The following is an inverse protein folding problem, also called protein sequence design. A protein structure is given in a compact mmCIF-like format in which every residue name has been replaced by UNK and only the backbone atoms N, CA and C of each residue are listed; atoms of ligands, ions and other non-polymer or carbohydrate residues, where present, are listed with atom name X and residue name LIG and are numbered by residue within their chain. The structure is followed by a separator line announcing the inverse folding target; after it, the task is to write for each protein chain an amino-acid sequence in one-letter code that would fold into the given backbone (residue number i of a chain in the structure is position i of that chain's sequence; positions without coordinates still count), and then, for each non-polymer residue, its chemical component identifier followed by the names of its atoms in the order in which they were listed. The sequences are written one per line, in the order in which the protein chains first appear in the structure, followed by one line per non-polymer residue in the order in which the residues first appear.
data_IF_790178739547
#
_entry.id   IF_790178739547
#
_cell.length_a   1.000
_cell.length_b   1.000
_cell.length_c   1.000
_cell.angle_alpha   90.00
_cell.angle_beta   90.00
_cell.angle_gamma   90.00
#
_symmetry.space_group_name_H-M   'P 1'
#
loop_
_entity.id
_entity.type
_entity.pdbx_description
1 polymer ?
#
# COMPACT_ATOMS: atom_id res chain seq x y z
N UNK A 1 1.93 14.58 -1.58
CA UNK A 1 1.15 13.60 -1.06
C UNK A 1 0.97 13.09 -2.27
N UNK A 2 0.74 11.90 -1.83
CA UNK A 2 0.47 10.22 -2.83
C UNK A 2 -0.32 10.09 -2.21
N UNK A 3 -1.05 9.23 -2.83
CA UNK A 3 -2.58 8.70 -2.85
C UNK A 3 -2.87 6.97 -3.17
N UNK A 4 -3.05 6.41 -2.32
CA UNK A 4 -3.35 4.78 -1.92
C UNK A 4 -4.90 4.16 -2.25
N UNK A 5 -5.00 3.67 -3.01
CA UNK A 5 -6.30 2.75 -3.12
C UNK A 5 -5.89 1.32 -2.04
N UNK A 6 -6.89 1.18 -0.80
CA UNK A 6 -6.29 -0.05 -0.10
C UNK A 6 -7.41 -1.43 -0.61
N UNK A 7 -7.99 -0.73 -1.65
CA UNK A 7 -9.17 -2.19 -2.23
C UNK A 7 -8.16 -2.83 -3.33
N UNK A 8 -7.70 -1.96 -3.96
CA UNK A 8 -6.32 -2.65 -5.22
C UNK A 8 -5.28 -2.90 -4.70
N UNK A 9 -4.57 -2.18 -3.37
CA UNK A 9 -3.69 -1.84 -2.99
C UNK A 9 -2.09 -1.33 -4.09
N UNK A 10 -2.48 -0.20 -4.63
CA UNK A 10 -1.97 0.21 -5.70
C UNK A 10 -2.10 1.77 -5.83
N UNK A 11 -1.21 2.66 -6.14
CA UNK A 11 -0.70 3.96 -6.17
C UNK A 11 -2.22 4.83 -6.95
N UNK A 12 -2.70 5.32 -6.23
CA UNK A 12 -3.67 6.42 -7.11
C UNK A 12 -2.57 7.41 -7.95
N UNK A 13 -3.56 7.75 -9.04
CA UNK A 13 -2.64 8.93 -9.74
C UNK A 13 -3.86 9.98 -9.75
N UNK A 14 -3.64 11.22 -9.37
CA UNK A 14 -4.76 12.41 -9.51
C UNK A 14 -4.47 12.58 -11.07
N UNK A 15 -5.70 12.73 -11.70
CA UNK A 15 -5.64 12.96 -13.07
C UNK A 15 -6.25 12.05 -14.05
N UNK A 16 -5.55 10.53 -13.26
CA UNK A 16 -6.00 9.61 -14.06
C UNK A 16 -6.52 8.67 -13.83
N UNK A 17 -6.54 8.73 -12.58
CA UNK A 17 -7.46 7.64 -11.15
C UNK A 17 -8.16 8.06 -10.79
N UNK A 18 -9.85 7.98 -10.77
CA UNK A 18 -10.21 8.13 -9.33
C UNK A 18 -10.12 8.81 -7.90
N UNK A 19 -9.99 9.07 -7.32
CA UNK A 19 -9.21 9.20 -6.13
C UNK A 19 -10.47 9.41 -5.54
N UNK A 20 -11.44 9.20 -5.24
CA UNK A 20 -12.60 8.89 -4.86
C UNK A 20 -12.52 7.62 -3.51
N UNK A 21 -11.79 7.52 -2.41
CA UNK A 21 -11.93 6.61 -0.98
C UNK A 21 -10.62 6.24 -0.98
N UNK A 22 -9.36 7.03 -2.14
CA UNK A 22 -8.32 6.73 -1.80
C UNK A 22 -7.51 7.39 -0.71
N UNK A 23 -6.57 6.95 -0.29
CA UNK A 23 -5.87 7.65 1.69
C UNK A 23 -5.19 8.18 1.00
N UNK A 24 -4.72 9.65 1.81
CA UNK A 24 -3.57 10.54 1.42
C UNK A 24 -2.19 10.21 2.24
N UNK A 25 -1.54 9.63 1.86
CA UNK A 25 -0.09 9.44 2.43
C UNK A 25 1.31 10.46 2.19
N UNK A 26 1.99 10.55 3.20
CA UNK A 26 3.32 11.61 2.46
C UNK A 26 3.67 11.07 1.52
N UNK A 27 4.99 11.86 1.00
CA UNK A 27 5.46 11.13 -0.46
C UNK A 27 6.60 10.38 0.21
N UNK A 28 7.33 11.00 1.13
CA UNK A 28 8.14 9.81 1.43
C UNK A 28 7.47 8.17 2.39
N UNK A 29 6.38 7.98 1.98
CA UNK A 29 5.78 6.32 3.04
C UNK A 29 7.03 5.67 2.57
N UNK A 30 7.47 4.61 2.89
CA UNK A 30 7.67 3.64 2.49
C UNK A 30 7.09 2.70 1.19
N UNK A 31 6.11 2.47 1.21
CA UNK A 31 5.43 2.17 -0.08
C UNK A 31 5.23 2.15 -1.66
N UNK A 32 5.91 4.25 -1.61
CA UNK A 32 6.60 4.73 -2.64
C UNK A 32 7.70 4.67 -3.06
N UNK A 33 8.53 4.08 -1.90
CA UNK A 33 10.16 4.22 -2.10
C UNK A 33 10.90 3.44 -2.34
N UNK A 34 10.15 1.82 -1.76
CA UNK A 34 10.51 0.93 -1.79
C UNK A 34 10.43 0.54 -3.61
N UNK A 35 11.60 -0.06 -4.39
CA UNK A 35 11.04 -0.27 -5.41
C UNK A 35 11.09 -2.16 -5.43
N UNK A 36 11.03 -2.71 -4.58
CA UNK A 36 11.01 -4.39 -3.85
C UNK A 36 10.20 -4.62 -2.65
N UNK A 37 9.64 -5.79 -2.49
CA UNK A 37 9.07 -6.40 -1.33
C UNK A 37 10.16 -7.24 -0.42
N UNK A 38 10.36 -6.44 0.74
CA UNK A 38 11.13 -6.94 1.35
C UNK A 38 10.76 -8.71 1.72
N UNK A 39 11.85 -9.59 1.73
CA UNK A 39 11.91 -11.10 2.04
C UNK A 39 11.36 -11.49 3.11
N UNK A 40 9.77 -12.24 2.79
CA UNK A 40 8.90 -12.99 3.81
C UNK A 40 8.39 -11.48 4.28
N UNK A 41 7.97 -10.70 3.93
CA UNK A 41 6.87 -9.54 3.79
C UNK A 41 5.94 -9.67 2.57
N UNK A 42 4.70 -9.41 3.02
CA UNK A 42 3.60 -9.43 2.03
C UNK A 42 2.87 -7.62 2.56
N UNK A 43 2.54 -7.22 1.57
CA UNK A 43 1.47 -6.17 1.62
C UNK A 43 0.28 -6.31 2.25
N UNK A 44 -0.30 -5.25 3.12
CA UNK A 44 -1.55 -5.55 3.60
C UNK A 44 -2.08 -4.21 3.87
N UNK A 45 -2.98 -3.68 4.45
CA UNK A 45 -4.07 -2.88 4.65
C UNK A 45 -4.20 -2.87 6.07
N UNK A 46 -4.03 -2.00 7.00
CA UNK A 46 -4.12 -1.64 8.31
C UNK A 46 -5.78 -1.38 8.42
N UNK A 47 -6.57 -1.44 9.64
CA UNK A 47 -7.66 -0.73 10.26
C UNK A 47 -8.04 0.64 9.47
N UNK A 48 -7.50 1.36 9.23
CA UNK A 48 -7.23 2.71 8.78
C UNK A 48 -7.28 2.64 7.11
N UNK A 49 -7.27 2.05 6.85
CA UNK A 49 -6.60 2.01 5.10
C UNK A 49 -5.43 1.83 4.78
N UNK A 50 -4.42 2.09 5.35
CA UNK A 50 -3.22 2.12 5.39
C UNK A 50 -2.31 1.15 4.77
N UNK A 51 -0.88 1.20 3.84
CA UNK A 51 -0.21 0.16 3.74
C UNK A 51 0.42 -0.19 4.55
N UNK A 52 0.62 -1.40 4.61
CA UNK A 52 1.85 -1.67 5.69
C UNK A 52 2.06 -3.29 5.44
N UNK A 53 3.28 -3.40 5.88
CA UNK A 53 3.95 -4.62 5.78
C UNK A 53 3.72 -5.94 7.03
N UNK A 54 3.55 -7.16 6.75
CA UNK A 54 2.71 -8.33 7.56
C UNK A 54 3.75 -9.18 7.25
N UNK A 55 4.49 -9.85 8.10
CA UNK A 55 4.72 -11.14 7.92
C UNK A 55 4.03 -12.18 6.69
N UNK A 56 4.82 -13.02 5.42
CA UNK A 56 4.04 -13.94 5.18
C UNK A 56 3.91 -14.91 5.75
N UNK A 57 2.72 -15.28 6.43
CA UNK A 57 2.46 -16.29 7.10
C UNK A 57 2.25 -17.72 6.13
N UNK A 58 3.46 -18.50 6.51
CA UNK A 58 3.95 -20.21 5.62
C UNK A 58 2.53 -20.28 5.39
N UNK A 59 1.98 -20.41 4.20
CA UNK A 59 0.93 -20.87 3.72
C UNK A 59 0.93 -22.69 4.04
N UNK A 60 1.68 -23.50 4.91
CA UNK A 60 2.08 -24.73 5.46
C UNK A 60 1.98 -24.84 6.87
N UNK A 61 0.89 -24.15 7.66
CA UNK A 61 0.53 -24.73 8.56
C UNK A 61 -0.61 -25.23 8.97
#
# INVERSE_FOLDING_TARGET
MRYFNSTTMTEVLPGIHDTAGAISLPDDNWFFTLSYMPKGKVLAVNENGEPVLIDATDPER
#
